data_IF_261009037586
#
_entry.id   IF_261009037586
#
_cell.length_a   1.000
_cell.length_b   1.000
_cell.length_c   1.000
_cell.angle_alpha   90.00
_cell.angle_beta   90.00
_cell.angle_gamma   90.00
#
_symmetry.space_group_name_H-M   'P 1'
#
loop_
_entity.id
_entity.type
_entity.pdbx_description
1 polymer ?
#
# COMPACT_ATOMS: atom_id res chain seq x y z
N UNK A 1 -11.93 14.16 -0.32
CA UNK A 1 -10.27 14.73 -0.99
C UNK A 1 -9.97 14.13 -2.41
N UNK A 2 -9.31 13.88 -2.94
CA UNK A 2 -8.83 13.08 -4.12
C UNK A 2 -8.92 11.75 -3.80
N UNK A 3 -7.67 12.17 -2.79
CA UNK A 3 -7.05 11.26 -1.68
C UNK A 3 -8.44 9.84 -0.93
N UNK A 4 -9.87 10.56 -0.32
CA UNK A 4 -10.64 10.25 -0.18
C UNK A 4 -11.34 9.14 -0.64
N UNK A 5 -11.53 9.50 -2.43
CA UNK A 5 -11.89 8.74 -3.11
C UNK A 5 -11.20 7.72 -3.91
N UNK A 6 -9.50 8.20 -3.77
CA UNK A 6 -8.79 6.57 -3.73
C UNK A 6 -9.22 5.69 -2.88
N UNK A 7 -9.33 6.24 -1.49
CA UNK A 7 -9.69 4.88 -0.31
C UNK A 7 -11.16 4.85 -0.53
N UNK A 8 -11.68 5.32 -1.04
CA UNK A 8 -12.91 4.37 -1.18
C UNK A 8 -13.17 3.33 -2.24
N UNK A 9 -12.49 3.56 -3.27
CA UNK A 9 -12.52 2.73 -4.50
C UNK A 9 -11.15 1.64 -4.06
N UNK A 10 -10.18 1.88 -3.66
CA UNK A 10 -9.41 0.85 -2.67
C UNK A 10 -10.19 -0.11 -1.90
N UNK A 11 -11.00 0.52 -1.24
CA UNK A 11 -11.64 0.01 0.14
C UNK A 11 -12.98 -1.12 -0.61
N UNK A 12 -14.03 -0.59 -1.48
CA UNK A 12 -14.83 -1.03 -2.61
C UNK A 12 -14.41 -2.35 -3.36
N UNK A 13 -12.80 -2.35 -3.85
CA UNK A 13 -12.38 -3.29 -4.74
C UNK A 13 -11.75 -4.44 -3.45
N UNK A 14 -11.37 -3.96 -2.34
CA UNK A 14 -11.10 -5.12 -1.30
C UNK A 14 -12.41 -6.00 -0.52
N UNK A 15 -13.46 -4.80 -0.96
CA UNK A 15 -14.83 -6.24 -0.44
C UNK A 15 -15.05 -6.44 -1.94
N UNK A 16 -15.12 -6.17 -2.79
CA UNK A 16 -15.56 -6.71 -3.95
C UNK A 16 -14.83 -8.13 -3.97
N UNK A 17 -13.25 -8.00 -4.00
CA UNK A 17 -12.52 -9.49 -3.58
C UNK A 17 -13.07 -10.02 -2.43
N UNK A 18 -12.58 -9.82 -1.49
CA UNK A 18 -12.56 -10.78 -0.26
C UNK A 18 -13.85 -11.09 0.75
N UNK A 19 -15.16 -10.06 0.11
CA UNK A 19 -16.52 -10.49 0.60
C UNK A 19 -17.35 -10.92 -0.56
N UNK A 20 -17.19 -10.24 -1.68
CA UNK A 20 -17.85 -10.58 -2.90
C UNK A 20 -17.14 -11.87 -3.68
N UNK A 21 -16.42 -12.51 -3.50
CA UNK A 21 -15.44 -13.19 -4.63
C UNK A 21 -15.39 -12.52 -6.02
N UNK A 22 -15.39 -10.97 -6.09
CA UNK A 22 -15.46 -10.56 -7.06
C UNK A 22 -13.93 -10.35 -8.01
N UNK A 23 -13.27 -11.38 -8.60
CA UNK A 23 -12.08 -11.24 -9.20
C UNK A 23 -12.02 -9.98 -10.18
N UNK A 24 -11.06 -8.77 -10.36
CA UNK A 24 -11.10 -7.86 -11.22
C UNK A 24 -10.31 -8.80 -12.12
N UNK A 25 -11.05 -8.09 -13.56
CA UNK A 25 -10.30 -7.85 -15.05
C UNK A 25 -8.45 -7.35 -15.50
N UNK A 26 -7.71 -8.71 -15.08
CA UNK A 26 -6.37 -8.09 -15.41
C UNK A 26 -5.60 -7.64 -16.12
N UNK A 27 -4.74 -6.83 -16.34
CA UNK A 27 -4.09 -5.81 -17.62
C UNK A 27 -3.15 -7.26 -17.86
N UNK A 28 -2.35 -8.27 -16.93
CA UNK A 28 -0.97 -9.05 -16.87
C UNK A 28 -1.39 -10.53 -16.51
N UNK A 29 -0.97 -11.16 -17.24
CA UNK A 29 -0.87 -12.47 -16.13
C UNK A 29 0.57 -12.60 -16.13
N UNK A 30 1.48 -13.29 -14.83
CA UNK A 30 2.54 -13.73 -14.35
C UNK A 30 2.55 -14.79 -13.49
N UNK A 31 3.43 -15.92 -13.35
CA UNK A 31 3.32 -16.69 -12.28
C UNK A 31 4.53 -16.69 -11.30
N UNK A 32 5.37 -15.10 -11.55
CA UNK A 32 5.98 -14.95 -9.98
C UNK A 32 5.85 -13.37 -9.96
N UNK A 33 5.81 -13.07 -8.61
CA UNK A 33 5.99 -11.23 -8.40
C UNK A 33 6.98 -11.00 -7.32
N UNK A 34 7.96 -10.21 -7.46
CA UNK A 34 8.22 -9.33 -6.40
C UNK A 34 7.38 -8.52 -5.69
N UNK A 35 7.61 -8.50 -4.39
CA UNK A 35 6.24 -7.47 -3.44
C UNK A 35 7.46 -6.75 -2.41
N UNK A 36 7.55 -5.57 -1.93
CA UNK A 36 8.55 -5.61 -1.06
C UNK A 36 7.02 -4.68 0.09
N UNK A 37 7.51 -3.98 1.51
CA UNK A 37 6.71 -3.33 2.35
C UNK A 37 8.21 -2.65 3.56
N UNK A 38 7.54 -2.00 4.00
CA UNK A 38 8.28 -1.10 5.00
C UNK A 38 7.24 0.17 5.16
N UNK A 39 7.32 0.57 6.83
CA UNK A 39 6.52 1.69 6.97
C UNK A 39 7.77 3.04 7.19
N UNK A 40 7.09 4.30 6.80
CA UNK A 40 7.78 5.30 7.15
C UNK A 40 7.08 6.39 8.17
N UNK A 41 7.54 6.96 9.24
CA UNK A 41 7.00 7.64 10.25
C UNK A 41 7.04 9.13 9.70
N UNK A 42 5.47 9.42 9.86
CA UNK A 42 5.68 11.10 9.30
C UNK A 42 4.94 12.01 10.51
N UNK A 43 5.53 13.18 10.10
CA UNK A 43 4.83 14.35 11.67
C UNK A 43 3.80 14.69 11.18
N UNK A 44 2.98 14.42 12.70
CA UNK A 44 1.27 15.42 12.58
C UNK A 44 1.40 17.02 13.22
N UNK A 45 0.94 17.54 12.08
CA UNK A 45 0.13 19.06 12.89
C UNK A 45 -0.49 18.76 13.92
N UNK A 46 -0.57 19.63 14.98
CA UNK A 46 -1.20 19.65 16.49
C UNK A 46 -2.24 18.51 16.23
N UNK A 47 -1.20 17.20 16.89
CA UNK A 47 -2.33 16.01 17.40
C UNK A 47 -3.27 16.63 18.27
N UNK A 48 -4.27 15.93 18.51
CA UNK A 48 -4.95 15.87 19.74
C UNK A 48 -4.35 15.45 20.98
N UNK A 49 -4.81 16.31 22.00
CA UNK A 49 -4.53 15.72 23.19
C UNK A 49 -4.62 14.72 23.64
N UNK A 50 -3.56 13.49 23.65
CA UNK A 50 -3.51 12.02 24.03
C UNK A 50 -2.67 11.34 22.30
N UNK A 51 -2.78 11.80 21.53
CA UNK A 51 -2.53 11.45 20.02
C UNK A 51 -0.88 11.32 20.03
N UNK A 52 -0.61 10.63 19.17
CA UNK A 52 0.81 10.46 18.62
C UNK A 52 1.38 11.37 17.74
N UNK A 53 2.59 12.15 18.22
CA UNK A 53 3.17 13.48 17.17
C UNK A 53 3.39 13.06 15.90
N UNK A 54 3.55 11.30 15.51
CA UNK A 54 4.05 10.61 13.98
C UNK A 54 2.59 9.65 13.61
N UNK A 55 2.52 9.39 12.45
CA UNK A 55 1.97 8.19 12.18
C UNK A 55 2.84 7.73 10.92
N UNK A 56 2.75 5.99 10.97
CA UNK A 56 3.43 5.28 10.20
C UNK A 56 2.26 5.77 8.50
N UNK A 57 3.16 5.67 7.88
CA UNK A 57 2.80 5.63 6.46
C UNK A 57 2.95 3.91 5.76
N UNK A 58 2.20 2.99 6.02
CA UNK A 58 2.38 1.90 5.65
C UNK A 58 2.71 1.96 4.17
N UNK A 59 3.53 0.79 3.33
CA UNK A 59 3.97 1.35 1.90
C UNK A 59 3.91 0.22 1.46
N UNK A 60 3.58 -0.52 0.37
CA UNK A 60 4.20 -1.75 -0.48
C UNK A 60 4.27 -1.45 -1.83
N UNK A 61 5.20 -2.05 -2.63
CA UNK A 61 5.33 -2.04 -3.94
C UNK A 61 5.39 -3.50 -4.91
N UNK A 62 4.79 -4.20 -5.76
CA UNK A 62 4.94 -4.71 -6.29
C UNK A 62 5.19 -4.43 -7.57
N UNK A 63 6.39 -5.45 -8.07
CA UNK A 63 6.45 -5.05 -9.50
C UNK A 63 7.00 -7.04 -9.93
N UNK A 64 7.51 -6.94 -11.63
CA UNK A 64 7.78 -8.22 -11.97
C UNK A 64 8.97 -8.53 -12.46
N UNK A 65 10.04 -7.72 -11.99
CA UNK A 65 11.69 -8.04 -12.10
C UNK A 65 12.16 -6.31 -12.13
N UNK A 66 13.59 -6.73 -12.61
CA UNK A 66 14.29 -5.75 -12.69
C UNK A 66 15.07 -5.60 -13.71
N UNK A 67 15.27 -4.37 -14.80
CA UNK A 67 15.91 -3.93 -15.92
C UNK A 67 16.66 -3.53 -15.76
N UNK A 68 17.65 -3.30 -16.88
CA UNK A 68 19.04 -2.11 -16.84
C UNK A 68 18.28 -1.59 -17.86
N UNK A 69 18.06 -0.57 -17.44
CA UNK A 69 17.87 0.53 -18.72
C UNK A 69 19.25 1.65 -18.51
N UNK A 70 20.52 1.39 -19.62
CA UNK A 70 21.50 2.36 -19.50
C UNK A 70 22.46 2.01 -18.13
N UNK A 71 23.00 3.30 -17.34
CA UNK A 71 23.31 3.04 -16.49
C UNK A 71 22.68 3.05 -15.02
N UNK A 72 20.98 2.93 -15.29
CA UNK A 72 20.11 2.61 -13.82
C UNK A 72 19.61 1.24 -14.14
N UNK A 73 18.83 0.55 -12.73
CA UNK A 73 18.11 -0.89 -12.74
C UNK A 73 16.79 0.11 -12.44
N UNK A 74 15.80 -0.74 -13.25
CA UNK A 74 14.68 0.29 -13.13
C UNK A 74 13.28 -1.17 -12.29
N UNK A 75 12.28 -1.04 -12.23
CA UNK A 75 11.45 -2.05 -11.58
C UNK A 75 10.78 -2.15 -13.31
N UNK A 76 10.40 -3.63 -13.54
CA UNK A 76 9.25 -3.65 -14.60
C UNK A 76 7.84 -3.33 -14.24
N UNK A 77 7.00 -2.25 -14.58
CA UNK A 77 5.28 -2.21 -13.74
C UNK A 77 5.55 -2.55 -12.50
N UNK A 78 6.15 -1.57 -12.37
CA UNK A 78 5.52 -1.27 -10.48
C UNK A 78 4.45 -0.92 -10.21
N UNK A 79 3.79 -1.41 -9.20
CA UNK A 79 2.58 -0.76 -8.56
C UNK A 79 2.78 -0.68 -6.92
N UNK A 80 2.49 0.49 -6.44
CA UNK A 80 2.76 1.02 -5.50
C UNK A 80 0.91 0.96 -4.44
N UNK A 81 1.21 0.83 -3.29
CA UNK A 81 -0.17 0.97 -2.09
C UNK A 81 0.70 1.70 -1.12
N UNK A 82 0.01 2.70 -0.61
CA UNK A 82 0.57 3.02 0.76
C UNK A 82 -1.09 3.97 1.54
N UNK A 83 -1.05 3.44 2.70
CA UNK A 83 -1.74 4.36 3.31
C UNK A 83 -1.57 4.52 5.06
N UNK A 84 -2.21 5.28 5.61
CA UNK A 84 -2.07 5.77 7.15
C UNK A 84 -2.73 4.58 7.51
N UNK A 85 -3.15 3.45 8.15
CA UNK A 85 -3.93 2.38 8.58
C UNK A 85 -3.35 1.51 9.20
N UNK A 86 -4.24 0.04 9.30
CA UNK A 86 -3.94 -1.13 9.76
C UNK A 86 -3.53 -1.90 8.82
N UNK A 87 -1.87 -3.10 8.96
CA UNK A 87 -2.13 -4.06 8.52
C UNK A 87 -2.73 -4.20 7.80
N UNK A 88 -3.45 -5.13 8.02
CA UNK A 88 -4.68 -5.59 7.34
C UNK A 88 -5.86 -4.68 6.04
N UNK A 89 -5.96 -3.24 6.23
CA UNK A 89 -5.75 -2.58 5.44
C UNK A 89 -5.23 -2.07 4.15
N UNK A 90 -3.83 -2.20 4.36
CA UNK A 90 -2.70 -1.88 3.42
C UNK A 90 -2.83 -3.28 2.86
N UNK A 91 -3.14 -4.61 3.23
CA UNK A 91 -2.76 -6.14 2.35
C UNK A 91 -4.01 -6.16 1.57
N UNK A 92 -5.25 -5.77 2.34
CA UNK A 92 -6.72 -6.22 1.72
C UNK A 92 -6.77 -5.09 0.33
N UNK A 93 -6.83 -3.94 0.19
CA UNK A 93 -6.71 -2.84 -0.52
C UNK A 93 -5.19 -2.85 -1.83
N UNK A 94 -4.09 -2.95 -1.12
CA UNK A 94 -3.39 -3.30 -2.12
C UNK A 94 -3.62 -4.28 -2.99
N UNK A 95 -3.51 -5.56 -2.49
CA UNK A 95 -3.78 -6.49 -3.49
C UNK A 95 -4.73 -6.96 -4.36
N UNK A 96 -6.10 -6.34 -3.61
CA UNK A 96 -7.23 -5.65 -4.41
C UNK A 96 -7.05 -5.36 -5.75
N UNK A 97 -6.33 -4.06 -5.14
CA UNK A 97 -6.07 -2.99 -6.33
C UNK A 97 -4.95 -3.41 -7.14
N UNK A 98 -3.90 -4.80 -6.77
CA UNK A 98 -3.15 -5.33 -7.60
C UNK A 98 -3.03 -6.08 -8.36
N UNK A 99 -4.31 -6.98 -8.59
CA UNK A 99 -5.38 -7.83 -9.11
C UNK A 99 -6.12 -7.00 -10.48
N UNK A 100 -6.27 -5.90 -10.66
CA UNK A 100 -6.72 -5.40 -11.59
C UNK A 100 -5.22 -5.18 -12.57
N UNK A 101 -3.78 -4.94 -12.04
CA UNK A 101 -2.72 -5.13 -12.78
C UNK A 101 -2.27 -6.49 -13.57
N UNK A 102 -2.30 -7.40 -12.83
CA UNK A 102 -2.10 -8.87 -12.24
C UNK A 102 -3.31 -9.72 -12.36
N UNK A 103 -3.32 -10.92 -12.92
CA UNK A 103 -4.55 -12.27 -12.65
C UNK A 103 -3.34 -12.80 -11.17
N UNK A 104 -3.98 -12.74 -10.24
CA UNK A 104 -3.65 -13.32 -9.06
C UNK A 104 -4.00 -14.49 -8.70
N UNK A 105 -5.18 -15.17 -9.93
CA UNK A 105 -5.28 -16.58 -10.09
C UNK A 105 -3.91 -17.71 -10.75
N UNK A 106 -3.32 -16.79 -11.17
CA UNK A 106 -2.05 -17.02 -11.97
C UNK A 106 -0.62 -17.24 -11.56
N UNK A 107 -0.99 -16.19 -10.23
CA UNK A 107 0.54 -16.02 -9.12
C UNK A 107 1.17 -17.88 -8.77
N UNK A 108 2.00 -17.88 -8.43
CA UNK A 108 2.77 -19.31 -8.07
C UNK A 108 3.22 -18.73 -7.04
N UNK A 109 4.21 -18.13 -7.26
CA UNK A 109 5.13 -17.08 -6.58
C UNK A 109 5.45 -16.46 -5.96
N UNK A 110 5.28 -15.71 -5.00
CA UNK A 110 6.00 -13.95 -4.22
C UNK A 110 7.39 -14.14 -3.69
N UNK A 111 8.01 -13.15 -4.19
CA UNK A 111 9.32 -12.79 -3.29
C UNK A 111 8.69 -10.83 -2.49
N UNK A 112 8.70 -11.58 -1.07
CA UNK A 112 8.40 -10.55 -0.34
C UNK A 112 9.60 -10.30 0.31
N UNK A 113 10.08 -8.54 0.36
CA UNK A 113 10.81 -8.20 1.16
C UNK A 113 10.15 -7.23 1.99
N UNK A 114 10.81 -7.21 3.07
CA UNK A 114 10.61 -6.45 4.34
C UNK A 114 11.50 -6.22 5.07
N UNK A 115 11.55 -5.18 6.24
CA UNK A 115 12.30 -4.64 7.45
C UNK A 115 12.04 -5.96 8.36
N UNK A 116 11.36 -6.69 8.30
CA UNK A 116 10.65 -7.64 9.54
C UNK A 116 9.77 -7.44 10.33
N UNK A 117 9.45 -6.37 10.81
CA UNK A 117 8.21 -6.09 11.41
C UNK A 117 6.74 -7.12 11.27
N UNK A 118 6.26 -7.01 12.09
CA UNK A 118 5.42 -8.78 11.86
C UNK A 118 4.30 -8.10 10.48
N UNK A 119 3.99 -7.34 10.25
CA UNK A 119 2.58 -6.69 9.32
C UNK A 119 3.54 -6.86 7.79
N UNK A 120 4.86 -6.81 7.41
CA UNK A 120 5.44 -6.79 6.52
C UNK A 120 5.45 -7.94 6.46
N UNK A 121 5.56 -9.30 6.78
CA UNK A 121 5.12 -10.87 6.19
C UNK A 121 4.19 -11.53 6.20
N UNK A 122 3.25 -10.27 6.12
CA UNK A 122 1.61 -10.94 6.59
C UNK A 122 1.04 -10.83 4.69
N UNK A 123 1.76 -10.99 3.72
CA UNK A 123 0.91 -10.79 2.99
C UNK A 123 0.57 -12.52 2.38
N UNK A 124 1.42 -13.50 2.66
CA UNK A 124 0.79 -14.73 2.81
C UNK A 124 -0.90 -14.93 3.11
N UNK A 125 -1.13 -14.35 3.75
CA UNK A 125 -2.71 -14.65 4.36
C UNK A 125 -3.70 -13.84 3.32
N UNK A 126 -3.07 -13.19 2.40
CA UNK A 126 -3.73 -12.15 1.16
C UNK A 126 -3.52 -12.86 -0.11
N UNK A 127 -2.37 -13.76 -0.39
CA UNK A 127 -2.57 -14.68 -1.49
C UNK A 127 -2.59 -15.90 -1.00
N UNK A 128 -3.09 -16.57 -0.84
CA UNK A 128 -3.38 -17.77 -0.29
C UNK A 128 -2.85 -19.08 -1.02
N UNK A 129 -2.88 -18.61 -2.19
CA UNK A 129 -2.77 -19.75 -3.66
C UNK A 129 -1.22 -19.74 -4.17
N UNK A 130 -0.55 -18.56 -4.05
CA UNK A 130 1.25 -18.44 -3.90
C UNK A 130 1.61 -18.72 -3.07
N UNK A 131 2.77 -19.43 -3.27
CA UNK A 131 3.84 -19.54 -2.37
C UNK A 131 4.23 -18.13 -1.80
N UNK A 132 4.46 -18.01 -0.91
CA UNK A 132 5.46 -16.38 -0.09
C UNK A 132 6.66 -16.44 0.31
N UNK A 133 7.57 -16.20 -0.36
CA UNK A 133 8.82 -16.32 0.49
C UNK A 133 9.51 -15.13 0.53
N UNK A 134 9.50 -15.03 2.06
CA UNK A 134 9.91 -13.72 2.84
C UNK A 134 11.45 -13.50 3.00
N UNK A 135 12.23 -12.82 2.73
CA UNK A 135 13.67 -12.18 2.52
C UNK A 135 13.54 -10.26 3.17
N UNK A 136 14.16 -10.74 4.34
CA UNK A 136 14.64 -9.53 5.39
C UNK A 136 15.42 -8.79 4.35
N UNK A 137 14.90 -7.39 4.61
CA UNK A 137 16.19 -6.21 3.59
C UNK A 137 16.96 -6.84 4.48
N UNK A 138 18.32 -6.82 3.69
CA UNK A 138 20.22 -6.55 3.99
C UNK A 138 20.42 -4.81 4.35
N UNK A 139 19.67 -3.71 4.31
CA UNK A 139 19.69 -2.82 4.85
C UNK A 139 19.46 -2.64 5.91
N UNK A 140 18.46 -3.49 6.70
CA UNK A 140 17.95 -2.75 7.75
C UNK A 140 19.36 -4.08 9.05
N UNK A 141 19.52 -5.39 8.15
CA UNK A 141 20.28 -5.91 8.67
C UNK A 141 21.39 -4.97 9.32
N UNK A 142 22.44 -4.53 7.79
CA UNK A 142 23.62 -4.04 8.09
C UNK A 142 23.70 -2.78 8.60
N UNK A 143 22.36 -2.10 8.87
CA UNK A 143 21.97 -0.99 9.82
C UNK A 143 22.26 -1.04 11.58
N UNK A 144 21.63 -2.19 11.22
CA UNK A 144 21.49 -3.01 13.02
C UNK A 144 22.97 -3.23 13.45
N UNK A 145 24.09 -4.21 12.79
CA UNK A 145 25.08 -4.36 12.93
C UNK A 145 26.00 -3.07 12.97
N UNK A 146 25.59 -1.83 12.33
CA UNK A 146 26.51 -1.13 12.53
C UNK A 146 26.31 0.19 13.29
N UNK A 147 24.80 0.03 13.81
CA UNK A 147 24.81 0.62 15.10
C UNK A 147 25.13 -0.16 16.03
N UNK A 148 24.93 -1.45 16.59
CA UNK A 148 25.33 -2.32 17.44
C UNK A 148 27.21 -2.16 17.36
N UNK A 149 27.69 -1.81 16.68
CA UNK A 149 29.29 -2.11 16.51
C UNK A 149 30.02 -0.70 16.36
N UNK A 150 30.85 -0.42 16.95
CA UNK A 150 31.53 0.83 16.84
C UNK A 150 32.91 1.05 16.06
N UNK A 151 33.17 -0.59 16.49
CA UNK A 151 34.45 -0.73 14.97
C UNK A 151 33.91 -1.21 14.12
N UNK A 152 33.89 -0.22 12.43
CA UNK A 152 33.41 -0.56 11.50
C UNK A 152 34.20 -1.37 10.04
N UNK A 153 35.34 -1.97 10.62
CA UNK A 153 36.07 -3.13 10.19
C UNK A 153 35.22 -4.28 10.79
N UNK A 154 35.02 -4.35 11.89
CA UNK A 154 34.21 -5.36 12.39
C UNK A 154 32.94 -5.75 12.15
N UNK A 155 32.03 -4.52 12.09
CA UNK A 155 31.09 -4.42 11.91
C UNK A 155 30.81 -4.84 10.04
N UNK A 156 31.71 -4.18 9.62
CA UNK A 156 31.51 -4.72 7.57
C UNK A 156 32.37 -6.33 7.86
N UNK A 157 32.70 -6.79 8.73
CA UNK A 157 33.13 -8.52 8.76
C UNK A 157 31.91 -8.84 8.97
N UNK A 158 31.30 -8.86 9.91
CA UNK A 158 29.92 -9.57 10.11
C UNK A 158 28.60 -9.15 9.20
N UNK A 159 28.81 -8.10 8.62
CA UNK A 159 27.86 -8.05 7.19
C UNK A 159 28.22 -8.85 6.18
N UNK A 160 29.42 -8.97 5.83
CA UNK A 160 30.23 -10.14 4.71
C UNK A 160 30.06 -11.19 5.67
N UNK A 161 29.95 -11.71 6.54
CA UNK A 161 29.66 -13.10 7.11
C UNK A 161 27.95 -13.46 7.17
N UNK A 162 27.54 -12.39 6.80
CA UNK A 162 25.90 -12.25 7.23
C UNK A 162 25.30 -12.97 5.67
N UNK A 163 25.99 -11.98 4.69
CA UNK A 163 25.68 -12.05 3.55
C UNK A 163 26.08 -12.87 2.31
N UNK A 164 27.15 -13.74 3.16
CA UNK A 164 28.09 -15.14 2.93
C UNK A 164 26.71 -16.24 2.78
N UNK A 165 25.96 -15.96 3.63
CA UNK A 165 25.04 -17.26 4.24
C UNK A 165 25.61 -17.41 5.58
N UNK A 166 26.66 -17.01 6.72
CA UNK A 166 26.97 -17.36 7.68
C UNK A 166 26.28 -16.77 8.97
N UNK A 167 24.79 -16.67 8.82
CA UNK A 167 23.95 -15.93 9.62
C UNK A 167 23.81 -16.37 10.89
N UNK A 168 24.43 -17.83 11.66
CA UNK A 168 23.98 -18.24 12.75
C UNK A 168 25.31 -17.78 13.28
N UNK A 169 26.39 -17.84 12.90
CA UNK A 169 27.92 -17.18 12.88
C UNK A 169 27.85 -16.18 13.47
N UNK A 170 27.27 -15.46 12.56
CA UNK A 170 27.36 -13.66 12.89
C UNK A 170 26.72 -13.39 14.27
N UNK A 171 25.29 -13.56 14.34
CA UNK A 171 24.72 -13.58 15.40
C UNK A 171 25.78 -14.09 16.82
N UNK A 172 26.43 -15.35 16.66
CA UNK A 172 26.82 -16.50 17.55
C UNK A 172 28.15 -14.41 17.95
N UNK A 173 29.25 -14.51 16.62
CA UNK A 173 30.18 -13.65 17.06
C UNK A 173 29.42 -12.24 17.51
N UNK A 174 28.23 -11.56 17.08
CA UNK A 174 27.76 -10.67 17.84
C UNK A 174 27.17 -10.39 19.48
N UNK A 175 26.86 -11.89 19.66
CA UNK A 175 26.67 -11.91 21.38
C UNK A 175 28.24 -12.13 21.77
N UNK A 176 29.33 -12.41 21.29
CA UNK A 176 30.30 -12.53 21.88
C UNK A 176 31.25 -10.99 21.84
N UNK A 177 30.59 -10.39 21.04
CA UNK A 177 31.03 -8.98 21.27
C UNK A 177 30.50 -8.25 22.31
N UNK A 178 28.99 -8.27 22.69
CA UNK A 178 28.61 -7.66 24.22
C UNK A 178 28.81 -7.95 24.81
N UNK A 179 28.84 -9.45 25.35
CA UNK A 179 29.84 -10.03 26.62
C UNK A 179 30.77 -9.40 26.74
N UNK A 180 31.93 -8.90 25.36
CA UNK A 180 33.10 -8.72 26.03
C UNK A 180 33.23 -7.09 26.05
N UNK A 181 32.07 -6.37 25.85
CA UNK A 181 31.91 -4.94 26.09
C UNK A 181 32.40 -4.21 23.98
N UNK A 182 32.38 -5.08 23.50
CA UNK A 182 32.93 -4.51 22.14
C UNK A 182 31.34 -3.91 21.41
N UNK A 183 30.15 -3.98 22.22
CA UNK A 183 29.11 -3.58 21.05
C UNK A 183 28.57 -2.99 22.18
N UNK A 184 28.31 -1.65 21.50
CA UNK A 184 27.37 -0.84 22.22
C UNK A 184 26.23 -1.68 22.89
N UNK A 185 26.04 -1.47 24.67
CA UNK A 185 25.31 -2.90 25.18
C UNK A 185 23.90 -2.45 24.43
N UNK A 186 22.93 -1.51 24.69
CA UNK A 186 21.52 -1.56 23.94
C UNK A 186 21.33 -1.86 22.39
N UNK A 187 21.94 -0.95 21.81
CA UNK A 187 22.16 -1.60 20.49
C UNK A 187 22.36 -2.38 19.79
N UNK A 188 23.78 -3.74 20.43
CA UNK A 188 24.17 -5.02 20.53
C UNK A 188 22.77 -5.53 20.63
N UNK A 189 22.35 -5.84 22.09
CA UNK A 189 21.67 -6.60 22.81
C UNK A 189 19.97 -6.56 21.36
N UNK A 190 19.69 -5.70 20.94
CA UNK A 190 18.43 -5.31 20.06
C UNK A 190 18.82 -5.53 18.88
N UNK A 191 20.28 -5.52 18.53
CA UNK A 191 20.49 -6.04 16.92
C UNK A 191 20.86 -7.98 16.78
N UNK A 192 21.28 -8.10 18.04
CA UNK A 192 21.11 -10.19 18.67
C UNK A 192 19.62 -9.81 18.28
N UNK A 193 18.80 -9.97 18.94
CA UNK A 193 17.16 -10.01 19.56
C UNK A 193 16.63 -9.77 18.10
N UNK A 194 16.93 -8.97 17.02
CA UNK A 194 16.45 -8.58 15.54
C UNK A 194 16.38 -9.52 14.83
N UNK A 195 18.02 -10.11 14.45
CA UNK A 195 19.01 -11.27 14.04
C UNK A 195 18.11 -12.40 14.16
N UNK A 196 18.08 -12.91 15.50
CA UNK A 196 17.40 -13.51 16.32
C UNK A 196 15.84 -14.29 15.71
N UNK A 197 15.58 -13.04 15.32
CA UNK A 197 13.80 -13.46 15.28
C UNK A 197 13.75 -13.32 14.04
N UNK A 198 14.59 -12.93 13.15
CA UNK A 198 14.55 -12.73 11.50
C UNK A 198 15.69 -14.00 10.71
N UNK A 199 16.17 -14.56 11.45
CA UNK A 199 17.27 -15.62 11.33
C UNK A 199 16.85 -16.47 9.98
N UNK A 200 15.56 -16.93 9.89
CA UNK A 200 15.22 -18.28 8.97
C UNK A 200 15.05 -17.50 7.62
N UNK A 201 14.67 -15.81 7.75
CA UNK A 201 14.27 -14.60 6.04
C UNK A 201 15.55 -14.19 6.01
N UNK A 202 16.95 -13.76 6.51
CA UNK A 202 17.82 -13.76 6.17
C UNK A 202 18.84 -14.53 5.12
N UNK A 203 19.51 -13.81 4.41
CA UNK A 203 20.08 -14.35 3.13
C UNK A 203 19.58 -15.88 2.51
N UNK A 204 18.14 -15.24 2.36
CA UNK A 204 17.22 -16.36 1.69
C UNK A 204 17.64 -16.45 -0.15
N UNK A 205 17.44 -17.62 -0.57
CA UNK A 205 17.51 -17.85 -1.72
C UNK A 205 16.88 -17.13 -3.00
N UNK A 206 16.87 -16.72 -3.82
CA UNK A 206 15.92 -15.68 -5.08
C UNK A 206 16.48 -14.29 -5.07
N UNK A 207 15.61 -13.18 -5.62
CA UNK A 207 15.62 -12.29 -6.94
C UNK A 207 16.28 -11.29 -6.36
N UNK A 208 17.68 -10.51 -6.44
CA UNK A 208 17.22 -9.63 -5.34
C UNK A 208 16.24 -8.59 -4.93
N UNK A 209 16.03 -8.25 -4.03
CA UNK A 209 15.19 -6.68 -3.44
C UNK A 209 15.84 -6.06 -2.92
N UNK A 210 15.44 -4.79 -1.93
CA UNK A 210 15.74 -3.92 -1.95
C UNK A 210 15.45 -2.62 -2.63
N UNK A 211 14.38 -2.26 -2.84
CA UNK A 211 14.05 -1.27 -3.83
C UNK A 211 13.16 -0.17 -2.64
N UNK A 212 12.50 -1.01 -1.54
CA UNK A 212 11.55 -0.24 -0.76
C UNK A 212 11.99 0.98 -0.10
N UNK A 213 13.71 1.51 0.37
CA UNK A 213 14.50 2.54 1.34
C UNK A 213 14.22 3.30 -0.14
N UNK A 214 14.51 3.33 -1.00
CA UNK A 214 14.64 4.15 -1.86
C UNK A 214 12.83 4.82 -2.27
N UNK A 215 12.17 3.83 -2.33
CA UNK A 215 10.46 4.74 -2.05
C UNK A 215 10.12 5.23 -1.45
N UNK A 216 10.98 4.93 0.36
CA UNK A 216 10.77 5.32 1.29
C UNK A 216 10.93 6.99 1.51
N UNK A 217 12.18 6.96 0.88
CA UNK A 217 13.27 8.36 0.95
C UNK A 217 12.35 9.33 -0.33
N UNK A 218 12.39 8.39 -1.57
CA UNK A 218 12.12 9.75 -2.37
C UNK A 218 10.91 9.75 -2.82
N UNK A 219 10.06 9.02 -2.74
CA UNK A 219 8.71 9.18 -3.26
C UNK A 219 7.73 9.58 -2.27
N UNK A 220 7.76 8.84 -0.89
CA UNK A 220 7.13 9.70 0.58
C UNK A 220 7.91 10.73 0.92
N UNK A 221 9.30 9.99 1.60
CA UNK A 221 10.12 11.25 2.53
C UNK A 221 10.37 12.65 1.89
N UNK A 222 10.60 12.35 0.75
CA UNK A 222 11.09 13.53 0.17
C UNK A 222 9.35 14.54 0.13
N UNK A 223 8.57 14.03 -0.21
CA UNK A 223 7.21 15.04 -0.44
C UNK A 223 6.42 14.94 0.85
N UNK A 224 6.64 14.17 1.74
CA UNK A 224 5.91 14.09 3.09
C UNK A 224 6.52 14.49 4.39
N UNK A 225 8.07 14.37 4.11
CA UNK A 225 8.57 14.74 5.39
C UNK A 225 9.75 15.98 4.89
N UNK A 226 10.16 16.10 4.07
CA UNK A 226 10.73 17.58 3.63
C UNK A 226 9.96 18.71 3.59
N UNK A 227 10.51 20.20 4.05
CA UNK A 227 9.74 21.17 4.20
C UNK A 227 8.84 20.63 5.41
N UNK A 228 8.59 22.23 6.33
CA UNK A 228 7.81 21.68 7.25
C UNK A 228 6.07 21.70 6.66
N UNK A 229 6.09 20.35 6.77
CA UNK A 229 4.50 19.58 6.06
C UNK A 229 4.54 19.07 7.34
N UNK A 230 3.53 19.60 8.22
CA UNK A 230 2.44 18.89 9.50
C UNK A 230 1.26 18.34 8.38
N UNK A 231 1.07 17.03 8.54
CA UNK A 231 -0.05 16.76 7.98
C UNK A 231 -0.94 16.44 9.25
N UNK A 232 -2.04 16.67 8.53
CA UNK A 232 -3.13 15.77 9.54
C UNK A 232 -3.22 14.37 9.22
N UNK A 233 -3.61 13.39 9.97
CA UNK A 233 -3.91 11.93 9.81
C UNK A 233 -4.45 11.34 8.42
N UNK A 234 -5.52 12.07 8.30
CA UNK A 234 -6.22 11.63 7.12
C UNK A 234 -5.15 12.64 6.00
N UNK A 235 -5.10 13.50 6.19
CA UNK A 235 -3.92 14.43 4.65
C UNK A 235 -2.91 13.46 4.57
N UNK A 236 -2.13 12.70 5.76
CA UNK A 236 -0.81 12.05 5.66
C UNK A 236 -1.29 10.17 4.52
N UNK A 237 -2.57 9.95 4.89
CA UNK A 237 -3.21 8.98 3.93
C UNK A 237 -3.53 9.20 2.60
N UNK A 238 -4.12 10.28 2.52
CA UNK A 238 -4.96 10.69 1.32
C UNK A 238 -3.54 11.14 0.37
N UNK A 239 -2.39 11.46 0.44
CA UNK A 239 -1.17 12.02 -0.10
C UNK A 239 -0.18 10.60 -0.77
N UNK A 240 -0.29 9.56 0.34
CA UNK A 240 0.36 8.50 0.37
C UNK A 240 -0.94 7.89 -0.81
N UNK A 241 -1.73 7.40 -0.85
CA UNK A 241 -2.26 6.99 -1.61
C UNK A 241 -2.62 7.81 -3.43
N UNK A 242 -2.49 9.43 -3.33
CA UNK A 242 -1.94 10.01 -4.35
C UNK A 242 -0.62 9.85 -5.15
N UNK A 243 0.16 9.48 -4.08
CA UNK A 243 1.74 9.10 -4.61
C UNK A 243 1.68 7.58 -5.45
N UNK A 244 0.83 7.16 -4.72
CA UNK A 244 1.34 5.62 -4.92
C UNK A 244 0.67 5.28 -6.82
N UNK A 245 -0.32 6.08 -6.56
CA UNK A 245 -1.31 5.65 -7.37
C UNK A 245 -0.43 6.46 -8.74
N UNK A 246 0.01 7.78 -8.77
CA UNK A 246 0.83 8.63 -9.66
C UNK A 246 1.94 7.81 -9.94
N UNK A 247 3.13 7.25 -9.07
CA UNK A 247 3.94 6.12 -9.99
C UNK A 247 3.63 4.62 -9.98
N UNK A 248 2.45 4.46 -9.72
CA UNK A 248 1.99 3.24 -10.51
C UNK A 248 1.47 3.40 -12.25
N UNK A 249 1.67 4.54 -12.18
CA UNK A 249 0.66 5.14 -13.10
C UNK A 249 -1.05 5.08 -13.44
N UNK A 250 -1.63 5.02 -12.55
CA UNK A 250 -3.10 4.38 -12.18
C UNK A 250 -3.70 5.87 -12.06
N UNK A 251 -4.78 6.23 -12.23
CA UNK A 251 -5.97 6.96 -12.88
C UNK A 251 -6.32 7.50 -11.11
N UNK A 252 -5.72 9.03 -10.74
CA UNK A 252 -6.52 9.32 -9.94
C UNK A 252 -7.93 9.64 -10.02
N UNK A 253 -8.73 9.41 -8.62
CA UNK A 253 -10.35 9.82 -9.27
C UNK A 253 -10.42 11.39 -9.32
N UNK A 254 -10.99 12.02 -10.04
CA UNK A 254 -11.29 13.28 -10.81
C UNK A 254 -12.73 13.58 -9.41
N UNK A 255 -12.32 14.53 -8.69
CA UNK A 255 -13.64 15.32 -8.01
C UNK A 255 -14.49 16.00 -8.74
N UNK A 256 -15.53 15.54 -8.85
CA UNK A 256 -16.92 16.26 -9.05
C UNK A 256 -16.93 17.43 -8.32
N UNK A 257 -17.33 18.92 -9.12
CA UNK A 257 -18.00 20.10 -8.81
C UNK A 257 -18.85 20.01 -7.44
N UNK A 258 -19.58 18.98 -7.31
CA UNK A 258 -20.46 18.62 -6.06
C UNK A 258 -19.38 18.27 -5.13
N UNK A 259 -18.43 17.21 -5.50
CA UNK A 259 -17.90 16.29 -4.34
C UNK A 259 -16.50 17.55 -3.48
N UNK A 260 -16.51 18.60 -4.47
CA UNK A 260 -15.00 19.67 -4.52
C UNK A 260 -16.11 20.91 -3.63
N UNK A 261 -17.30 20.52 -3.75
CA UNK A 261 -17.82 21.64 -2.96
C UNK A 261 -17.26 21.94 -1.19
N UNK A 262 -17.72 23.30 -0.59
CA UNK A 262 -17.00 23.16 0.53
C UNK A 262 -17.86 23.12 1.34
N UNK A 263 -18.13 22.47 2.69
CA UNK A 263 -19.19 22.73 3.60
C UNK A 263 -20.12 23.32 3.55
N UNK A 264 -19.28 24.65 3.35
CA UNK A 264 -20.23 25.88 3.60
C UNK A 264 -21.04 25.71 2.76
N UNK A 265 -20.98 25.51 1.28
CA UNK A 265 -21.41 25.46 -0.20
C UNK A 265 -22.31 24.55 -0.23
N UNK A 266 -21.72 23.32 0.33
CA UNK A 266 -22.37 22.17 0.42
C UNK A 266 -24.46 22.53 0.96
N UNK A 267 -23.48 22.44 2.59
CA UNK A 267 -25.21 23.09 3.30
C UNK A 267 -25.96 24.21 2.62
N UNK A 268 -25.41 25.38 1.87
CA UNK A 268 -25.97 26.61 1.21
C UNK A 268 -27.02 25.91 0.21
N UNK A 269 -26.42 24.85 -0.38
CA UNK A 269 -27.00 24.10 -1.39
C UNK A 269 -27.98 22.92 -0.70
N UNK A 270 -28.07 22.44 0.09
CA UNK A 270 -28.96 21.26 0.50
C UNK A 270 -29.91 22.48 1.43
N UNK A 271 -29.97 23.52 1.75
CA UNK A 271 -30.98 24.48 2.58
C UNK A 271 -31.55 25.52 1.10
N UNK A 272 -31.23 25.28 -0.18
CA UNK A 272 -31.75 25.72 -1.25
C UNK A 272 -32.61 24.53 -1.82
N UNK A 273 -32.07 23.78 -1.77
CA UNK A 273 -32.95 22.52 -1.95
C UNK A 273 -33.95 22.07 -1.49
N UNK A 274 -33.89 21.95 0.48
CA UNK A 274 -35.04 22.12 1.21
C UNK A 274 -35.97 22.88 1.08
N UNK A 275 -35.40 24.50 0.89
CA UNK A 275 -36.55 25.26 0.81
C UNK A 275 -37.24 25.30 -0.68
N UNK A 276 -36.62 24.79 -1.69
CA UNK A 276 -37.30 24.77 -2.98
C UNK A 276 -38.45 23.42 -2.69
N UNK A 277 -38.18 22.18 -2.41
CA UNK A 277 -38.92 21.32 -1.60
C UNK A 277 -40.53 21.83 -1.09
N UNK A 278 -40.18 22.46 -0.02
CA UNK A 278 -40.96 23.10 0.64
C UNK A 278 -42.37 24.56 -0.10
N UNK A 279 -41.27 25.37 -0.80
CA UNK A 279 -42.41 25.93 -1.67
C UNK A 279 -43.04 25.51 -2.72
N UNK A 280 -42.34 24.30 -3.04
CA UNK A 280 -43.44 23.71 -4.23
C UNK A 280 -44.57 22.45 -4.17
N UNK A 281 -44.41 22.63 -2.57
CA UNK A 281 -45.17 21.96 -2.32
C UNK A 281 -45.30 19.99 -2.77
N UNK A 282 -43.95 20.17 -3.01
CA UNK A 282 -43.58 18.60 -3.73
C UNK A 282 -44.36 17.57 -2.12
N UNK A 283 -44.84 16.62 -3.35
CA UNK A 283 -45.28 15.13 -2.80
C UNK A 283 -44.02 14.66 -2.34
N UNK A 284 -43.59 13.82 -1.47
CA UNK A 284 -42.41 12.76 -1.15
C UNK A 284 -42.19 11.73 -2.14
N UNK A 285 -43.06 12.00 -3.19
CA UNK A 285 -43.14 11.14 -4.69
C UNK A 285 -42.49 11.64 -5.77
N UNK A 286 -42.37 12.98 -5.78
CA UNK A 286 -42.29 14.03 -6.89
C UNK A 286 -40.20 14.13 -7.02
N UNK A 287 -39.88 13.89 -8.15
CA UNK A 287 -38.46 14.64 -7.76
C UNK A 287 -38.15 15.99 -8.52
N UNK A 288 -37.60 16.57 -7.70
CA UNK A 288 -36.96 18.08 -7.82
C UNK A 288 -36.10 18.30 -9.05
N UNK A 289 -36.63 18.49 -10.23
CA UNK A 289 -36.23 18.39 -11.44
C UNK A 289 -35.23 19.59 -11.63
N UNK A 290 -35.10 20.44 -11.27
CA UNK A 290 -33.83 21.49 -10.78
C UNK A 290 -33.59 22.35 -9.77
N UNK A 291 -32.28 23.05 -9.43
CA UNK A 291 -32.37 23.68 -8.22
C UNK A 291 -31.49 24.83 -8.50
N UNK A 292 -32.08 25.84 -9.07
CA UNK A 292 -31.09 27.51 -9.28
C UNK A 292 -31.03 27.52 -10.42
N UNK A 293 -30.24 28.77 -11.32
CA UNK A 293 -30.32 29.01 -12.79
C UNK A 293 -29.52 28.19 -13.80
N UNK A 294 -29.38 27.09 -13.70
CA UNK A 294 -28.87 26.09 -14.47
C UNK A 294 -29.44 25.22 -15.04
N UNK A 295 -29.70 25.47 -16.32
CA UNK A 295 -30.58 24.66 -17.52
C UNK A 295 -30.07 23.64 -17.54
N UNK A 296 -30.71 22.24 -16.90
CA UNK A 296 -30.28 21.19 -16.96
C UNK A 296 -31.67 20.40 -18.60
N UNK A 297 -31.18 19.98 -19.48
CA UNK A 297 -31.75 19.59 -20.36
C UNK A 297 -32.70 18.45 -20.14
N UNK A 298 -33.57 18.46 -20.29
CA UNK A 298 -34.88 17.01 -19.96
C UNK A 298 -34.63 15.31 -20.61
N UNK A 299 -33.60 15.04 -19.89
CA UNK A 299 -32.98 13.86 -20.39
C UNK A 299 -33.76 13.11 -20.46
N UNK A 300 -34.86 12.88 -21.75
CA UNK A 300 -35.63 11.79 -22.14
C UNK A 300 -35.24 10.44 -22.36
N UNK A 301 -34.61 9.83 -21.50
CA UNK A 301 -34.18 8.61 -21.27
C UNK A 301 -35.59 7.88 -21.75
N UNK A 302 -35.44 7.54 -23.24
CA UNK A 302 -36.34 6.17 -23.49
C UNK A 302 -36.09 5.10 -23.21
N UNK A 303 -36.48 4.74 -22.26
CA UNK A 303 -36.20 3.60 -21.51
C UNK A 303 -36.61 1.82 -22.42
N UNK A 304 -37.10 2.39 -24.03
CA UNK A 304 -37.78 1.47 -24.72
C UNK A 304 -36.51 0.90 -25.47
N UNK A 305 -34.81 1.19 -25.25
CA UNK A 305 -34.00 1.20 -25.86
C UNK A 305 -32.54 0.41 -25.27
N UNK A 306 -33.00 0.14 -23.99
CA UNK A 306 -31.87 -0.21 -23.07
C UNK A 306 -32.05 -1.76 -22.88
N UNK A 307 -31.74 -2.86 -24.00
CA UNK A 307 -31.53 -4.11 -23.97
C UNK A 307 -30.42 -4.37 -23.07
N UNK A 308 -31.02 -5.03 -21.94
CA UNK A 308 -29.56 -5.43 -20.82
C UNK A 308 -28.89 -6.10 -21.78
N UNK A 309 -27.53 -5.50 -22.09
CA UNK A 309 -26.63 -6.54 -22.14
C UNK A 309 -25.80 -6.49 -20.79
N UNK A 310 -26.15 -6.63 -20.12
CA UNK A 310 -25.03 -7.25 -18.40
C UNK A 310 -24.62 -8.62 -18.82
N UNK A 311 -23.70 -8.50 -19.69
CA UNK A 311 -22.97 -9.98 -19.56
C UNK A 311 -21.78 -10.04 -18.17
N UNK A 312 -22.88 -10.34 -16.86
CA UNK A 312 -22.47 -11.14 -15.92
C UNK A 312 -22.05 -12.09 -16.45
N UNK A 313 -20.44 -12.50 -16.66
CA UNK A 313 -19.78 -13.89 -16.74
C UNK A 313 -19.88 -14.43 -15.63
N UNK A 314 -20.75 -15.15 -15.68
CA UNK A 314 -21.01 -15.95 -13.72
C UNK A 314 -20.31 -17.34 -14.62
N UNK A 315 -18.87 -17.29 -13.95
CA UNK A 315 -18.82 -18.90 -14.20
C UNK A 315 -19.02 -19.73 -13.49
N UNK A 316 -19.95 -20.57 -14.20
CA UNK A 316 -20.71 -21.57 -13.64
C UNK A 316 -19.95 -22.98 -14.51
N UNK A 317 -18.72 -23.61 -13.89
CA UNK A 317 -18.65 -24.85 -14.43
C UNK A 317 -19.73 -25.90 -13.81
N UNK A 318 -20.44 -26.34 -13.79
CA UNK A 318 -20.56 -27.89 -13.18
C UNK A 318 -21.67 -28.59 -14.43
N UNK A 319 -21.33 -29.83 -14.74
CA UNK A 319 -21.85 -30.65 -15.18
C UNK A 319 -21.85 -31.51 -16.52
N UNK A 320 -20.28 -32.21 -16.60
CA UNK A 320 -20.12 -33.28 -17.53
C UNK A 320 -21.55 -34.92 -17.13
N UNK A 321 -22.33 -34.41 -18.25
CA UNK A 321 -23.17 -35.66 -17.79
C UNK A 321 -22.42 -37.53 -18.60
N UNK A 322 -22.25 -38.33 -18.41
CA UNK A 322 -21.37 -39.99 -18.17
C UNK A 322 -20.57 -40.00 -18.59
#
# INVERSE_FOLDING_TARGET
SAGALCAEEDEAAADALYSDGVVPAAERAREALLVEADGTFLSLQRPAEGEPRRVELKAMVAYEGKERRGRKVVRVAPFHHALVGTAGELWSQGVAAMGRRWDLSRLESVHLGGDGEPWCSALGAWLPRAEVVFHLDPFHVNRAILAALPDKRLAGRLIGLVRDGGKEAAVALLKGCLSQGLARPRAGAAAVGYLEGNLGSVAVAGPSLGTMESDNQHLYGARMDSVPCGWSRAGACDMGRLISRRESGRAVPRMTRELSASPRRRRRREARELRSLERAGTRASEVVQSVGSGYEPPHRARVGRMAPLVSLAAGLDSGMAF
#
